data_IF_897534629891
#
_entry.id   IF_897534629891
#
_cell.length_a   1.000
_cell.length_b   1.000
_cell.length_c   1.000
_cell.angle_alpha   90.00
_cell.angle_beta   90.00
_cell.angle_gamma   90.00
#
_symmetry.space_group_name_H-M   'P 1'
#
loop_
_entity.id
_entity.type
_entity.pdbx_description
1 polymer ?
#
# COMPACT_ATOMS: atom_id res chain seq x y z
N UNK A 1 -26.01 -18.22 -29.94
CA UNK A 1 -24.90 -18.52 -30.13
C UNK A 1 -23.98 -18.57 -31.18
N UNK A 2 -22.87 -18.54 -31.59
CA UNK A 2 -22.24 -18.16 -32.74
C UNK A 2 -21.66 -18.94 -33.47
N UNK A 3 -21.70 -19.23 -34.76
CA UNK A 3 -21.67 -20.32 -35.29
C UNK A 3 -20.29 -20.24 -36.44
N UNK A 4 -19.17 -21.15 -37.17
CA UNK A 4 -18.35 -21.22 -37.69
C UNK A 4 -18.94 -21.47 -39.31
N UNK A 5 -18.78 -21.17 -40.15
CA UNK A 5 -19.13 -21.54 -41.39
C UNK A 5 -17.97 -21.50 -42.58
N UNK A 6 -17.69 -22.35 -42.98
CA UNK A 6 -16.24 -22.50 -43.66
C UNK A 6 -16.61 -22.29 -44.89
N UNK A 7 -16.18 -21.71 -46.23
CA UNK A 7 -16.11 -21.12 -47.26
C UNK A 7 -14.81 -21.36 -48.04
N UNK A 8 -14.82 -21.83 -49.41
CA UNK A 8 -13.98 -22.42 -50.19
C UNK A 8 -12.22 -21.79 -50.21
N UNK A 9 -12.32 -20.25 -49.35
CA UNK A 9 -10.99 -19.64 -49.39
C UNK A 9 -10.98 -18.81 -47.62
N UNK A 10 -12.29 -18.89 -47.27
CA UNK A 10 -12.48 -18.03 -46.01
C UNK A 10 -13.18 -18.79 -44.59
N UNK A 11 -13.33 -18.06 -43.44
CA UNK A 11 -14.51 -18.73 -42.48
C UNK A 11 -14.99 -17.24 -42.03
N UNK A 12 -16.60 -17.51 -42.25
CA UNK A 12 -17.43 -16.90 -41.61
C UNK A 12 -18.13 -16.81 -40.11
N UNK A 13 -18.05 -15.96 -39.35
CA UNK A 13 -18.43 -16.32 -37.90
C UNK A 13 -19.43 -15.34 -38.14
N UNK A 14 -20.67 -16.12 -37.88
CA UNK A 14 -22.36 -15.87 -37.95
C UNK A 14 -22.48 -15.70 -36.25
N UNK A 15 -23.74 -14.47 -36.29
CA UNK A 15 -23.88 -14.69 -34.92
C UNK A 15 -25.79 -13.73 -35.36
N UNK A 16 -25.99 -13.52 -33.95
CA UNK A 16 -27.54 -12.64 -34.25
C UNK A 16 -26.99 -11.09 -33.19
N UNK A 17 -27.12 -10.31 -33.57
CA UNK A 17 -27.10 -9.05 -33.05
C UNK A 17 -28.17 -8.07 -33.12
N UNK A 18 -28.77 -7.03 -31.79
CA UNK A 18 -29.28 -6.12 -32.36
C UNK A 18 -29.31 -4.75 -32.41
N UNK A 19 -29.63 -4.38 -33.43
CA UNK A 19 -29.42 -2.95 -33.87
C UNK A 19 -30.68 -2.13 -34.25
N UNK A 20 -30.54 -1.07 -32.70
CA UNK A 20 -32.16 -0.15 -32.98
C UNK A 20 -33.38 -1.20 -32.42
N UNK A 21 -33.09 -2.66 -31.87
CA UNK A 21 -34.37 -3.23 -31.38
C UNK A 21 -34.37 -4.43 -31.86
N UNK A 22 -34.25 -4.55 -33.32
CA UNK A 22 -34.67 -5.15 -34.47
C UNK A 22 -33.36 -6.70 -34.23
N UNK A 23 -33.36 -7.70 -34.40
CA UNK A 23 -32.09 -8.48 -34.22
C UNK A 23 -32.12 -8.91 -35.30
N UNK A 24 -30.69 -9.15 -35.85
CA UNK A 24 -30.40 -8.99 -37.21
C UNK A 24 -29.23 -10.19 -37.55
N UNK A 25 -28.91 -11.27 -38.42
CA UNK A 25 -28.02 -11.94 -38.35
C UNK A 25 -26.89 -10.84 -38.81
N UNK A 26 -25.48 -11.74 -38.17
CA UNK A 26 -24.68 -10.45 -38.62
C UNK A 26 -23.00 -11.94 -38.90
N UNK A 27 -22.34 -11.64 -40.28
CA UNK A 27 -21.25 -12.24 -40.64
C UNK A 27 -19.72 -10.97 -40.99
N UNK A 28 -19.01 -12.10 -39.92
CA UNK A 28 -17.71 -11.51 -40.21
C UNK A 28 -16.74 -12.92 -40.66
N UNK A 29 -15.79 -12.29 -41.53
CA UNK A 29 -15.56 -13.00 -42.54
C UNK A 29 -13.75 -13.18 -42.33
N UNK A 30 -13.19 -14.16 -42.02
CA UNK A 30 -11.75 -14.57 -41.38
C UNK A 30 -10.91 -15.24 -42.35
N UNK A 31 -9.54 -14.97 -42.53
CA UNK A 31 -8.73 -15.81 -43.72
C UNK A 31 -8.63 -16.80 -42.72
N UNK A 32 -8.35 -17.02 -41.52
CA UNK A 32 -7.77 -18.38 -40.84
C UNK A 32 -8.73 -18.60 -39.90
N UNK A 33 -8.75 -20.24 -39.93
CA UNK A 33 -9.84 -20.79 -38.96
C UNK A 33 -9.32 -20.59 -37.81
N UNK A 34 -8.11 -20.43 -37.06
CA UNK A 34 -7.35 -19.80 -35.58
C UNK A 34 -8.52 -18.72 -35.20
N UNK A 35 -8.20 -17.10 -36.25
CA UNK A 35 -9.05 -16.39 -35.96
C UNK A 35 -10.60 -16.30 -35.83
N UNK A 36 -11.43 -16.96 -36.76
CA UNK A 36 -12.51 -17.43 -36.51
C UNK A 36 -13.12 -18.19 -35.49
N UNK A 37 -11.99 -19.04 -35.02
CA UNK A 37 -12.47 -19.59 -33.78
C UNK A 37 -12.06 -18.80 -32.05
N UNK A 38 -11.16 -17.91 -32.65
CA UNK A 38 -11.38 -16.87 -31.37
C UNK A 38 -12.43 -16.10 -31.10
N UNK A 39 -12.80 -15.30 -31.97
CA UNK A 39 -13.74 -14.39 -32.29
C UNK A 39 -15.05 -15.52 -32.24
N UNK A 40 -15.20 -16.38 -32.25
CA UNK A 40 -16.45 -17.40 -31.80
C UNK A 40 -16.20 -17.24 -30.40
N UNK A 41 -15.24 -17.85 -29.48
CA UNK A 41 -14.97 -17.69 -28.30
C UNK A 41 -15.12 -16.46 -27.73
N UNK A 42 -14.78 -15.31 -27.93
CA UNK A 42 -14.93 -13.72 -27.49
C UNK A 42 -16.33 -13.46 -27.58
N UNK A 43 -17.29 -13.71 -28.43
CA UNK A 43 -18.72 -13.91 -28.83
C UNK A 43 -19.50 -14.64 -27.83
N UNK A 44 -19.29 -15.99 -27.80
CA UNK A 44 -19.76 -16.52 -26.43
C UNK A 44 -19.34 -16.45 -25.26
N UNK A 45 -18.11 -15.39 -25.03
CA UNK A 45 -18.14 -14.81 -23.74
C UNK A 45 -19.13 -13.41 -23.30
N UNK A 46 -18.88 -12.99 -24.91
CA UNK A 46 -20.29 -11.63 -24.11
C UNK A 46 -21.37 -12.18 -24.36
N UNK A 47 -21.85 -13.42 -24.68
CA UNK A 47 -22.79 -13.79 -24.54
C UNK A 47 -23.55 -14.16 -23.18
N UNK A 48 -22.31 -15.20 -22.99
CA UNK A 48 -22.76 -15.38 -21.52
C UNK A 48 -22.62 -14.48 -20.95
N UNK A 49 -21.72 -13.51 -20.71
CA UNK A 49 -21.59 -12.56 -20.19
C UNK A 49 -22.83 -11.53 -19.61
N UNK A 50 -23.83 -11.37 -21.21
CA UNK A 50 -25.00 -11.41 -21.66
C UNK A 50 -26.59 -12.04 -20.66
N UNK A 51 -26.53 -13.19 -21.19
CA UNK A 51 -27.27 -13.86 -20.59
C UNK A 51 -27.53 -14.12 -19.10
N UNK A 52 -26.25 -13.88 -18.46
CA UNK A 52 -25.49 -13.95 -16.92
C UNK A 52 -26.16 -12.33 -16.31
N UNK A 53 -27.28 -12.04 -16.64
CA UNK A 53 -28.17 -11.78 -15.70
C UNK A 53 -27.93 -12.37 -14.36
N UNK A 54 -27.43 -13.77 -14.65
CA UNK A 54 -26.90 -14.58 -14.13
C UNK A 54 -25.77 -15.11 -13.55
N UNK A 55 -24.68 -14.29 -13.93
CA UNK A 55 -23.38 -14.38 -13.61
C UNK A 55 -23.34 -14.13 -12.48
N UNK A 56 -23.19 -14.80 -11.30
CA UNK A 56 -23.52 -15.63 -10.17
C UNK A 56 -25.04 -16.05 -9.81
N UNK A 57 -25.13 -17.79 -9.80
CA UNK A 57 -26.17 -17.94 -8.87
C UNK A 57 -26.71 -16.44 -8.01
N UNK A 58 -27.78 -16.42 -7.26
CA UNK A 58 -28.25 -15.59 -6.55
C UNK A 58 -27.27 -15.19 -5.66
N UNK A 59 -26.90 -14.34 -5.74
CA UNK A 59 -25.85 -13.78 -4.60
C UNK A 59 -26.77 -13.42 -3.15
N UNK A 60 -27.07 -13.83 -2.69
CA UNK A 60 -27.85 -14.33 -1.35
C UNK A 60 -27.23 -13.60 -0.19
N UNK A 61 -25.85 -14.36 -0.22
CA UNK A 61 -25.30 -14.38 1.07
C UNK A 61 -23.87 -13.42 1.29
N UNK A 62 -23.75 -12.74 2.77
CA UNK A 62 -22.13 -11.81 2.61
C UNK A 62 -21.29 -12.73 1.62
N UNK A 63 -21.00 -14.29 2.21
CA UNK A 63 -19.72 -15.00 1.87
C UNK A 63 -19.48 -14.48 -0.02
N UNK A 64 -20.94 -15.01 -0.69
CA UNK A 64 -21.36 -14.97 -2.18
C UNK A 64 -20.86 -13.53 -2.50
N UNK A 65 -21.44 -12.52 -1.91
CA UNK A 65 -21.05 -11.09 -2.58
C UNK A 65 -19.88 -10.73 -1.95
N UNK A 66 -18.73 -11.34 -0.65
CA UNK A 66 -17.39 -11.19 -0.66
C UNK A 66 -16.37 -11.22 -1.82
N UNK A 67 -17.00 -13.01 -2.38
CA UNK A 67 -15.95 -13.43 -3.07
C UNK A 67 -16.46 -13.11 -5.23
N UNK A 68 -17.88 -12.46 -5.18
CA UNK A 68 -17.87 -11.32 -6.50
C UNK A 68 -17.26 -10.71 -6.15
N UNK A 69 -17.91 -9.94 -5.45
CA UNK A 69 -16.38 -8.17 -4.86
C UNK A 69 -15.31 -8.39 -4.96
N UNK A 70 -14.51 -9.53 -4.35
CA UNK A 70 -13.25 -10.11 -4.86
C UNK A 70 -12.65 -9.88 -6.24
N UNK A 71 -13.52 -10.80 -7.00
CA UNK A 71 -13.79 -11.15 -8.68
C UNK A 71 -13.46 -10.08 -9.37
N UNK A 72 -14.56 -9.21 -9.43
CA UNK A 72 -15.36 -8.44 -9.70
C UNK A 72 -14.67 -6.45 -9.48
N UNK A 73 -14.19 -6.54 -8.22
CA UNK A 73 -13.76 -5.42 -8.06
C UNK A 73 -12.11 -5.13 -7.30
N UNK A 74 -12.00 -6.26 -6.51
CA UNK A 74 -10.95 -6.45 -5.99
C UNK A 74 -9.32 -6.60 -7.03
N UNK A 75 -9.71 -7.69 -7.99
CA UNK A 75 -8.70 -8.08 -8.88
C UNK A 75 -7.95 -7.09 -9.70
N UNK A 76 -9.23 -7.00 -10.42
CA UNK A 76 -8.94 -5.45 -11.17
C UNK A 76 -8.33 -3.97 -11.02
N UNK A 77 -8.65 -3.83 -9.53
CA UNK A 77 -8.10 -2.35 -9.28
C UNK A 77 -7.53 -2.37 -8.30
N UNK A 78 -7.55 -3.16 -7.20
CA UNK A 78 -6.25 -3.21 -5.64
C UNK A 78 -4.89 -3.73 -6.68
N UNK A 79 -3.94 -3.08 -5.88
CA UNK A 79 -2.58 -2.97 -5.61
C UNK A 79 -2.53 -4.48 -5.14
N UNK A 80 -0.89 -5.24 -5.01
CA UNK A 80 -1.15 -6.55 -4.80
C UNK A 80 -1.40 -6.34 -3.24
N UNK A 81 -0.58 -5.63 -2.84
CA UNK A 81 -0.44 -5.11 -1.20
C UNK A 81 -1.72 -4.97 -0.73
N UNK A 82 -2.64 -4.39 -0.86
CA UNK A 82 -3.78 -3.97 -0.99
C UNK A 82 -4.94 -4.97 -0.96
N UNK A 83 -4.80 -5.75 -1.97
CA UNK A 83 -5.09 -7.10 -2.17
C UNK A 83 -4.83 -8.16 -0.91
N UNK A 84 -3.63 -8.49 -0.46
CA UNK A 84 -3.71 -9.19 0.45
C UNK A 84 -3.98 -8.95 1.69
N UNK A 85 -4.19 -7.62 2.16
CA UNK A 85 -4.64 -7.44 2.95
C UNK A 85 -5.76 -7.39 2.97
N UNK A 86 -6.75 -6.51 2.30
CA UNK A 86 -8.36 -7.10 2.18
C UNK A 86 -8.69 -8.39 2.07
N UNK A 87 -7.97 -9.08 1.20
CA UNK A 87 -8.57 -10.56 1.42
C UNK A 87 -7.73 -11.60 2.80
N UNK A 88 -7.17 -10.76 3.09
CA UNK A 88 -7.01 -11.34 4.91
C UNK A 88 -7.81 -10.92 5.73
N UNK A 89 -8.47 -9.66 5.75
CA UNK A 89 -9.39 -9.36 6.34
C UNK A 89 -11.01 -9.98 6.18
N UNK A 90 -11.20 -10.09 4.86
CA UNK A 90 -12.16 -10.93 4.36
C UNK A 90 -12.25 -12.37 4.44
N UNK A 91 -10.83 -12.82 4.59
CA UNK A 91 -11.15 -14.35 4.69
C UNK A 91 -11.06 -14.99 6.39
N UNK A 92 -10.70 -13.59 7.18
CA UNK A 92 -10.72 -13.84 8.05
C UNK A 92 -12.05 -13.97 9.70
N UNK A 93 -12.37 -12.18 9.28
CA UNK A 93 -13.06 -11.91 10.09
C UNK A 93 -14.69 -12.33 9.43
N UNK A 94 -15.31 -12.21 7.71
CA UNK A 94 -16.10 -11.62 7.44
C UNK A 94 -17.06 -13.37 7.61
N UNK A 95 -16.59 -14.28 6.83
CA UNK A 95 -17.12 -15.74 7.06
C UNK A 95 -17.91 -16.04 8.27
N UNK A 96 -16.82 -15.78 9.00
CA UNK A 96 -17.21 -16.61 10.89
C UNK A 96 -18.38 -15.61 11.52
N UNK A 97 -18.36 -14.10 11.18
CA UNK A 97 -19.58 -13.43 11.62
C UNK A 97 -20.56 -13.14 11.05
N UNK A 98 -20.42 -13.42 9.44
CA UNK A 98 -21.28 -12.99 8.63
C UNK A 98 -21.69 -13.57 7.63
N UNK A 99 -20.71 -14.77 7.32
CA UNK A 99 -20.87 -15.10 6.37
C UNK A 99 -22.25 -15.79 5.34
N UNK A 100 -22.82 -16.07 6.17
CA UNK A 100 -23.98 -17.05 5.65
C UNK A 100 -25.33 -16.36 5.95
N UNK A 101 -25.35 -14.97 6.58
CA UNK A 101 -26.01 -14.22 6.60
C UNK A 101 -26.59 -13.63 5.56
N UNK A 102 -28.58 -13.81 4.86
CA UNK A 102 -28.65 -13.37 3.72
C UNK A 102 -28.53 -11.76 3.61
N UNK A 103 -28.27 -11.48 2.07
CA UNK A 103 -28.32 -9.26 2.00
C UNK A 103 -29.59 -9.01 2.31
N UNK A 104 -30.71 -9.38 2.71
CA UNK A 104 -31.98 -9.02 2.98
C UNK A 104 -31.93 -8.59 4.20
N UNK A 105 -31.40 -9.49 4.95
CA UNK A 105 -31.15 -9.86 6.97
C UNK A 105 -30.92 -8.55 7.55
N UNK A 106 -29.34 -7.97 6.33
CA UNK A 106 -28.69 -6.43 6.70
C UNK A 106 -28.99 -5.99 7.04
N UNK A 107 -29.42 -4.72 8.01
CA UNK A 107 -30.28 -3.97 8.41
C UNK A 107 -29.11 -2.75 9.42
N UNK A 108 -29.35 -1.53 9.22
CA UNK A 108 -28.49 -0.77 10.06
C UNK A 108 -28.17 -1.06 11.74
N UNK A 109 -29.42 -1.81 12.54
CA UNK A 109 -29.23 -1.96 13.05
C UNK A 109 -28.48 -3.85 13.54
N UNK A 110 -28.47 -4.81 12.74
CA UNK A 110 -28.05 -5.72 12.42
C UNK A 110 -26.46 -5.44 12.21
N UNK A 111 -25.91 -4.64 11.64
CA UNK A 111 -24.91 -3.80 11.73
C UNK A 111 -24.03 -3.84 13.00
N UNK A 112 -24.67 -2.60 13.35
CA UNK A 112 -24.18 -1.99 14.77
C UNK A 112 -24.05 -3.71 16.22
N UNK A 113 -24.94 -4.25 15.90
CA UNK A 113 -25.47 -5.69 16.90
C UNK A 113 -24.01 -6.19 16.55
N UNK A 114 -23.74 -6.43 15.40
CA UNK A 114 -22.32 -7.22 14.96
C UNK A 114 -21.45 -6.51 15.15
N UNK A 115 -21.35 -5.31 15.43
CA UNK A 115 -19.94 -4.72 15.70
C UNK A 115 -19.64 -4.51 16.79
N UNK A 116 -20.99 -5.01 17.53
CA UNK A 116 -20.54 -4.69 19.09
C UNK A 116 -20.22 -6.15 19.79
N UNK A 117 -20.50 -7.28 18.90
CA UNK A 117 -19.94 -8.49 19.30
C UNK A 117 -18.66 -8.76 18.63
N UNK A 118 -18.05 -8.32 17.78
CA UNK A 118 -16.94 -8.52 16.85
C UNK A 118 -15.80 -7.75 18.32
N UNK A 119 -16.26 -6.73 18.86
CA UNK A 119 -15.23 -6.49 19.65
C UNK A 119 -15.29 -6.79 20.91
N UNK A 120 -16.37 -7.57 21.12
CA UNK A 120 -15.73 -8.69 22.32
C UNK A 120 -15.23 -9.86 22.22
N UNK A 121 -14.75 -10.32 20.59
CA UNK A 121 -14.50 -11.45 20.04
C UNK A 121 -12.85 -11.22 20.12
N UNK A 122 -11.76 -12.40 20.67
CA UNK A 122 -10.46 -12.48 20.50
C UNK A 122 -10.43 -12.20 19.05
N UNK A 123 -9.01 -11.19 18.95
CA UNK A 123 -8.56 -10.85 17.94
C UNK A 123 -7.59 -12.44 17.28
N UNK A 124 -8.57 -13.15 16.20
CA UNK A 124 -7.59 -14.06 15.25
C UNK A 124 -5.73 -13.88 15.34
N UNK A 125 -5.02 -14.34 16.15
CA UNK A 125 -3.83 -14.15 16.13
C UNK A 125 -2.99 -15.09 14.72
N UNK A 126 -2.29 -14.26 14.39
CA UNK A 126 -1.16 -14.87 13.10
C UNK A 126 -0.43 -16.48 14.13
N UNK A 127 -0.32 -17.16 13.30
CA UNK A 127 0.64 -18.43 14.34
C UNK A 127 1.78 -18.17 14.34
N UNK A 128 2.49 -16.78 14.50
CA UNK A 128 3.67 -16.08 14.51
C UNK A 128 3.34 -15.06 15.34
N UNK A 129 2.21 -14.54 16.13
CA UNK A 129 2.30 -13.89 17.06
C UNK A 129 1.60 -14.77 18.40
N UNK A 130 2.58 -14.50 19.77
CA UNK A 130 2.14 -15.31 20.43
C UNK A 130 1.11 -14.50 21.57
N UNK A 131 0.70 -13.58 21.34
CA UNK A 131 -0.47 -13.12 22.11
C UNK A 131 -1.86 -13.51 21.62
N UNK A 132 -2.11 -14.51 21.81
CA UNK A 132 -3.26 -14.80 22.11
C UNK A 132 -4.77 -13.99 23.13
N UNK A 133 -5.78 -14.03 22.88
CA UNK A 133 -6.76 -14.01 23.67
C UNK A 133 -7.01 -12.00 23.86
N UNK A 134 -6.25 -11.00 23.35
CA UNK A 134 -6.53 -9.86 22.87
C UNK A 134 -7.69 -9.66 22.12
N UNK A 135 -8.85 -8.52 23.03
CA UNK A 135 -10.14 -8.52 21.93
C UNK A 135 -9.50 -7.58 20.35
N UNK A 136 -10.41 -7.73 19.87
CA UNK A 136 -10.04 -6.78 18.58
C UNK A 136 -10.18 -5.51 18.42
N UNK A 137 -9.16 -5.20 17.71
CA UNK A 137 -8.73 -3.36 18.37
C UNK A 137 -10.08 -2.66 17.23
N UNK A 138 -10.27 -1.30 17.80
CA UNK A 138 -10.81 -0.45 16.87
C UNK A 138 -10.48 -0.11 15.76
N UNK A 139 -9.63 0.02 15.35
CA UNK A 139 -8.72 0.30 14.53
C UNK A 139 -8.72 -0.83 12.97
N UNK A 140 -8.93 -2.01 13.68
CA UNK A 140 -9.14 -3.41 12.83
C UNK A 140 -10.43 -3.41 12.53
N UNK A 141 -11.63 -3.60 12.85
CA UNK A 141 -13.15 -2.89 13.48
C UNK A 141 -13.30 -2.12 11.77
N UNK A 142 -12.37 -0.72 12.31
CA UNK A 142 -12.71 0.17 11.28
C UNK A 142 -12.17 -0.27 9.59
N UNK A 143 -11.32 -1.06 9.84
CA UNK A 143 -10.47 -1.75 8.20
C UNK A 143 -12.08 -2.51 7.77
N UNK A 144 -12.18 -3.81 8.26
CA UNK A 144 -12.97 -4.42 8.19
C UNK A 144 -14.31 -3.82 7.91
N UNK A 145 -15.37 -3.00 8.17
CA UNK A 145 -15.75 -1.50 7.69
C UNK A 145 -15.30 -1.22 6.55
N UNK A 146 -14.35 -0.43 6.38
CA UNK A 146 -14.22 -0.31 5.23
C UNK A 146 -14.25 -0.83 4.12
N UNK A 147 -14.01 -1.99 3.70
CA UNK A 147 -13.96 -3.17 3.29
C UNK A 147 -15.49 -4.41 2.73
N UNK A 148 -16.24 -3.87 3.78
CA UNK A 148 -17.47 -3.79 3.57
C UNK A 148 -18.42 -3.04 3.61
N UNK A 149 -18.55 -1.68 3.51
CA UNK A 149 -18.88 -0.76 2.93
C UNK A 149 -18.52 -0.29 1.59
N UNK A 150 -17.29 -0.59 0.96
CA UNK A 150 -17.29 -0.61 0.01
C UNK A 150 -17.67 -1.82 -0.91
N UNK A 151 -17.78 -2.93 -1.05
CA UNK A 151 -18.00 -4.35 -1.01
C UNK A 151 -19.79 -3.93 -1.28
N UNK A 152 -20.88 -3.40 -0.14
CA UNK A 152 -22.05 -3.07 -0.24
C UNK A 152 -22.56 -1.96 -1.25
N UNK A 153 -21.03 -0.89 -1.26
CA UNK A 153 -21.50 0.01 -2.23
C UNK A 153 -21.57 -0.59 -3.66
N UNK A 154 -20.61 -1.61 -4.10
CA UNK A 154 -20.85 -1.96 -5.24
C UNK A 154 -22.24 -3.24 -5.50
N UNK A 155 -22.70 -3.78 -4.53
CA UNK A 155 -23.59 -4.39 -4.54
C UNK A 155 -24.59 -3.48 -5.04
N UNK A 156 -25.20 -2.37 -4.53
CA UNK A 156 -26.12 -1.36 -4.92
C UNK A 156 -25.54 -0.63 -6.36
N UNK A 157 -24.90 -0.66 -6.87
CA UNK A 157 -24.62 -0.48 -8.19
C UNK A 157 -24.80 -2.20 -9.15
N UNK A 158 -24.30 -3.10 -8.33
CA UNK A 158 -24.71 -4.38 -9.34
C UNK A 158 -26.15 -4.69 -8.42
N UNK A 159 -27.14 -4.02 -8.26
CA UNK A 159 -28.50 -4.17 -8.16
C UNK A 159 -28.80 -5.32 -7.15
N UNK A 160 -27.98 -5.93 -6.06
CA UNK A 160 -28.13 -7.13 -5.19
C UNK A 160 -28.92 -6.57 -4.07
N UNK A 161 -28.60 -5.52 -3.69
CA UNK A 161 -29.21 -5.14 -2.31
C UNK A 161 -29.67 -3.32 -3.21
N UNK A 162 -30.75 -3.12 -2.34
CA UNK A 162 -30.98 -0.85 -2.89
C UNK A 162 -30.61 -0.07 -1.78
N UNK A 163 -29.70 -0.18 -0.80
CA UNK A 163 -29.20 0.41 0.27
C UNK A 163 -28.02 -0.16 0.74
N UNK A 164 -26.68 0.47 0.82
CA UNK A 164 -25.91 0.00 1.71
C UNK A 164 -26.46 -0.10 2.88
N UNK A 165 -25.92 -1.19 4.19
CA UNK A 165 -26.81 -1.10 5.22
C UNK A 165 -25.34 -0.84 6.15
N UNK A 166 -24.44 -0.27 5.78
CA UNK A 166 -23.14 0.19 6.40
C UNK A 166 -22.81 1.28 5.80
N UNK A 167 -23.65 2.01 5.46
CA UNK A 167 -23.94 3.56 5.10
C UNK A 167 -24.13 4.18 7.12
N UNK A 168 -23.48 5.08 7.44
CA UNK A 168 -23.83 5.54 8.77
C UNK A 168 -23.53 4.60 9.65
N UNK A 169 -23.18 3.88 9.78
CA UNK A 169 -22.29 2.42 10.78
C UNK A 169 -21.84 2.71 11.82
N UNK A 170 -22.87 3.15 13.14
CA UNK A 170 -21.71 3.57 14.75
C UNK A 170 -20.83 2.54 14.42
N UNK A 171 -19.77 3.29 13.98
CA UNK A 171 -18.01 2.94 14.40
C UNK A 171 -17.34 3.19 15.83
N UNK A 172 -16.56 2.42 16.45
CA UNK A 172 -15.60 2.77 18.03
C UNK A 172 -14.91 4.13 17.63
N UNK A 173 -15.06 5.09 18.37
CA UNK A 173 -13.75 6.19 18.92
C UNK A 173 -12.75 5.74 18.66
N UNK A 174 -12.23 5.95 18.02
CA UNK A 174 -10.51 5.55 18.05
C UNK A 174 -9.59 7.17 18.34
N UNK A 175 -9.14 6.55 19.39
CA UNK A 175 -8.30 7.54 20.33
C UNK A 175 -6.81 7.63 19.15
N UNK A 176 -6.00 8.97 19.13
CA UNK A 176 -5.12 8.54 18.16
C UNK A 176 -4.01 9.03 19.39
N UNK A 177 -2.92 7.52 19.13
CA UNK A 177 -1.91 7.67 20.25
C UNK A 177 -1.24 8.98 19.62
N UNK A 178 -0.37 9.16 20.51
CA UNK A 178 0.16 10.04 20.54
C UNK A 178 1.60 9.65 19.52
N UNK A 179 1.98 9.84 18.38
CA UNK A 179 3.42 9.33 17.79
C UNK A 179 4.55 9.91 18.68
N UNK A 180 5.36 8.60 19.10
CA UNK A 180 6.61 9.19 20.00
C UNK A 180 7.77 9.44 18.74
N UNK A 181 8.42 10.36 18.90
CA UNK A 181 9.60 10.61 18.05
C UNK A 181 10.81 10.39 18.29
N UNK A 182 12.24 10.47 18.02
CA UNK A 182 13.41 11.06 18.54
C UNK A 182 13.36 12.38 18.47
N UNK A 183 14.80 13.15 18.87
CA UNK A 183 15.01 14.43 18.92
C UNK A 183 16.22 14.24 18.04
N UNK A 184 16.39 15.40 17.27
CA UNK A 184 18.22 15.07 16.44
C UNK A 184 19.05 14.80 17.77
N UNK A 185 19.18 15.12 18.80
CA UNK A 185 20.48 14.83 19.44
C UNK A 185 20.16 13.60 20.13
N UNK A 186 18.85 13.16 20.39
CA UNK A 186 18.82 11.37 20.35
C UNK A 186 18.81 10.65 19.38
N UNK A 187 18.58 10.76 18.23
CA UNK A 187 19.20 10.08 16.69
C UNK A 187 20.85 10.23 16.65
N UNK A 188 21.33 11.11 17.19
CA UNK A 188 22.76 11.19 16.90
C UNK A 188 23.32 10.34 18.09
N UNK A 189 22.74 10.15 19.33
CA UNK A 189 23.13 8.80 20.29
C UNK A 189 22.74 7.64 19.55
N UNK A 190 22.05 7.74 19.06
CA UNK A 190 21.22 6.24 18.49
C UNK A 190 22.42 5.78 17.65
N UNK A 191 22.90 6.57 16.65
CA UNK A 191 23.59 6.18 15.45
C UNK A 191 24.90 5.50 16.20
N UNK A 192 25.61 6.15 17.14
CA UNK A 192 26.80 5.23 17.98
C UNK A 192 26.91 4.22 18.30
N UNK A 193 25.31 3.38 18.43
CA UNK A 193 25.18 2.88 18.40
C UNK A 193 24.69 1.48 17.93
N UNK A 194 25.21 1.89 16.43
CA UNK A 194 24.43 1.25 15.08
C UNK A 194 25.81 0.59 14.44
N UNK A 195 25.27 -0.89 14.00
CA UNK A 195 26.38 -1.55 12.89
C UNK A 195 25.96 -0.01 11.52
N UNK A 196 27.23 -0.20 10.81
CA UNK A 196 27.38 0.93 9.46
C UNK A 196 25.89 1.20 8.68
N UNK A 197 25.83 -0.14 8.24
CA UNK A 197 24.81 -0.34 7.34
C UNK A 197 23.23 0.20 8.51
N UNK A 198 22.93 0.00 9.14
CA UNK A 198 21.82 0.84 10.01
C UNK A 198 22.31 2.23 10.61
N UNK A 199 23.41 3.05 10.40
CA UNK A 199 23.62 3.86 11.01
C UNK A 199 23.43 4.85 9.38
N UNK A 200 23.96 4.43 8.22
CA UNK A 200 23.39 4.68 6.97
C UNK A 200 21.87 4.71 6.81
N UNK A 201 21.12 3.83 7.24
CA UNK A 201 19.70 2.96 7.13
C UNK A 201 18.89 4.92 7.74
N UNK A 202 19.44 4.80 9.25
CA UNK A 202 19.05 6.03 9.62
C UNK A 202 19.71 7.29 9.29
N UNK A 203 20.67 7.62 8.94
CA UNK A 203 20.81 9.01 8.56
C UNK A 203 19.81 9.54 6.90
N UNK A 204 20.07 8.40 6.25
CA UNK A 204 19.17 8.54 4.89
C UNK A 204 17.66 8.94 5.37
N UNK A 205 17.29 8.03 6.36
CA UNK A 205 15.38 7.72 6.58
C UNK A 205 15.52 9.30 7.35
N UNK A 206 16.49 10.02 8.18
CA UNK A 206 16.13 11.11 8.88
C UNK A 206 16.11 12.35 7.79
N UNK A 207 17.74 12.02 6.82
CA UNK A 207 17.61 13.42 6.10
C UNK A 207 16.25 13.22 5.15
N UNK A 208 16.02 12.13 4.10
CA UNK A 208 15.38 12.22 3.09
C UNK A 208 13.61 11.92 3.65
N UNK A 209 13.49 11.98 4.80
CA UNK A 209 12.37 11.39 5.22
C UNK A 209 11.78 10.49 4.85
N UNK A 210 12.39 9.44 4.53
CA UNK A 210 11.96 8.12 3.69
C UNK A 210 10.78 7.10 4.48
N UNK A 211 10.08 6.46 3.14
CA UNK A 211 9.42 5.57 4.39
C UNK A 211 10.01 3.81 4.10
N UNK A 212 10.09 3.45 5.01
CA UNK A 212 11.14 2.24 5.19
C UNK A 212 10.80 1.25 3.55
N UNK A 213 10.13 1.00 3.34
CA UNK A 213 9.66 0.56 1.70
C UNK A 213 10.82 1.06 0.74
N UNK A 214 10.66 2.50 0.75
CA UNK A 214 11.28 3.59 -0.35
C UNK A 214 12.69 3.47 0.35
N UNK A 215 13.28 3.13 1.54
CA UNK A 215 14.27 3.48 1.97
C UNK A 215 15.52 2.16 1.52
N UNK A 216 14.79 0.84 1.64
CA UNK A 216 14.73 -0.92 1.37
C UNK A 216 15.00 -0.80 -0.51
N UNK A 217 14.47 0.04 -1.36
CA UNK A 217 14.11 0.01 -2.43
C UNK A 217 15.35 0.65 -3.15
N UNK A 218 16.00 2.07 -2.49
CA UNK A 218 17.27 2.63 -3.07
C UNK A 218 18.49 2.14 -4.00
N UNK A 219 18.56 2.62 -4.82
CA UNK A 219 19.94 1.77 -5.59
C UNK A 219 20.48 2.82 -5.51
N UNK A 220 22.13 2.34 -6.04
CA UNK A 220 23.35 3.27 -5.98
C UNK A 220 22.66 4.26 -7.17
N UNK A 221 22.37 3.99 -8.44
CA UNK A 221 21.89 4.73 -9.30
C UNK A 221 20.63 5.83 -9.28
N UNK A 222 19.94 5.62 -7.85
CA UNK A 222 19.29 6.72 -7.45
C UNK A 222 20.00 7.92 -6.87
N UNK A 223 21.62 7.83 -6.60
CA UNK A 223 22.27 9.29 -6.05
C UNK A 223 22.87 10.03 -7.35
N UNK A 224 22.77 11.08 -7.33
CA UNK A 224 23.12 12.01 -7.99
C UNK A 224 24.52 12.77 -7.37
N UNK A 225 25.84 12.09 -7.28
CA UNK A 225 26.71 12.53 -6.23
C UNK A 225 27.49 14.00 -6.98
N UNK A 226 26.99 13.95 -8.05
CA UNK A 226 27.25 15.86 -9.04
C UNK A 226 26.44 16.81 -8.28
N UNK A 227 24.76 16.73 -8.27
CA UNK A 227 24.13 17.41 -7.74
C UNK A 227 24.14 17.46 -6.18
N UNK A 228 24.38 16.31 -5.49
CA UNK A 228 23.72 16.06 -3.96
C UNK A 228 22.33 15.37 -4.10
N UNK A 229 21.95 14.98 -5.10
CA UNK A 229 20.37 14.62 -5.04
C UNK A 229 20.22 13.31 -4.57
N UNK A 230 18.56 12.36 -4.34
CA UNK A 230 18.38 11.30 -4.27
C UNK A 230 17.32 11.47 -4.97
N UNK A 231 16.57 10.76 -5.86
CA UNK A 231 15.76 10.31 -6.28
C UNK A 231 15.08 9.15 -5.62
N UNK A 232 13.39 9.22 -5.56
CA UNK A 232 13.37 8.40 -5.07
C UNK A 232 12.02 7.81 -5.83
N UNK A 233 11.76 6.88 -6.63
CA UNK A 233 10.62 6.45 -7.26
C UNK A 233 10.09 4.74 -7.39
N UNK A 234 10.56 4.32 -6.21
CA UNK A 234 10.52 2.78 -5.91
C UNK A 234 10.55 3.08 -4.64
N UNK A 235 9.40 1.72 -4.73
CA UNK A 235 9.15 0.98 -3.19
C UNK A 235 9.75 -0.66 -2.59
N UNK A 236 10.41 -1.32 -1.97
CA UNK A 236 10.47 -2.51 -1.80
C UNK A 236 9.23 -3.06 -0.82
N UNK A 237 8.45 -4.79 -1.37
CA UNK A 237 7.51 -4.56 -0.59
C UNK A 237 7.54 -6.22 -0.48
N UNK A 238 7.16 -6.78 0.68
CA UNK A 238 7.31 -8.43 0.93
C UNK A 238 5.80 -8.51 0.59
N UNK A 239 5.17 -9.33 -0.51
CA UNK A 239 3.96 -9.12 -1.10
C UNK A 239 3.48 -11.00 -0.86
N UNK A 240 2.01 -12.14 -0.71
CA UNK A 240 2.33 -13.39 -0.66
C UNK A 240 2.03 -13.27 -2.58
N UNK A 241 2.39 -14.59 -2.94
CA UNK A 241 2.54 -15.23 -4.48
C UNK A 241 1.40 -15.04 -4.96
N UNK A 242 0.22 -15.71 -4.09
CA UNK A 242 -0.81 -15.20 -4.94
C UNK A 242 -1.93 -13.92 -5.32
N UNK A 243 -1.07 -13.56 -4.16
CA UNK A 243 -1.91 -11.63 -4.79
C UNK A 243 -1.19 -11.33 -5.81
N UNK A 244 0.22 -11.89 -5.99
CA UNK A 244 0.95 -11.27 -7.17
C UNK A 244 0.78 -11.70 -8.57
N UNK A 245 0.09 -12.79 -8.38
CA UNK A 245 0.04 -13.61 -9.74
C UNK A 245 -1.68 -12.97 -10.24
N UNK A 246 -2.28 -12.92 -9.13
CA UNK A 246 -3.67 -12.78 -9.42
C UNK A 246 -3.88 -11.21 -9.63
N UNK A 247 -3.53 -10.23 -9.25
CA UNK A 247 -3.55 -9.11 -9.21
C UNK A 247 -2.47 -8.51 -10.69
N UNK A 248 -2.81 -7.18 -10.89
CA UNK A 248 -2.33 -6.42 -12.10
C UNK A 248 -1.21 -5.99 -12.01
N UNK A 249 0.02 -6.46 -12.53
CA UNK A 249 1.32 -6.76 -12.46
C UNK A 249 2.06 -5.34 -12.81
N UNK A 250 1.13 -4.63 -13.36
CA UNK A 250 2.01 -3.11 -14.21
C UNK A 250 3.28 -2.56 -12.83
N UNK A 251 2.48 -2.65 -11.84
CA UNK A 251 3.75 -1.70 -10.91
C UNK A 251 4.31 -2.27 -10.89
N UNK A 252 4.62 -3.77 -10.71
CA UNK A 252 5.99 -4.27 -10.14
C UNK A 252 7.12 -4.37 -11.27
N UNK A 253 8.15 -3.52 -10.64
CA UNK A 253 9.43 -3.20 -11.19
C UNK A 253 10.33 -4.54 -11.54
N UNK A 254 10.54 -4.97 -10.81
CA UNK A 254 11.36 -6.47 -10.16
C UNK A 254 10.94 -7.37 -9.49
N UNK A 255 11.40 -8.82 -9.54
CA UNK A 255 10.50 -9.48 -8.76
C UNK A 255 12.12 -10.27 -8.31
N UNK A 256 12.25 -10.29 -6.77
CA UNK A 256 13.65 -11.28 -6.01
C UNK A 256 13.28 -13.01 -6.03
N UNK A 257 14.02 -13.70 -6.50
CA UNK A 257 13.87 -14.82 -6.28
C UNK A 257 13.77 -15.04 -5.02
N UNK A 258 13.23 -16.27 -4.20
CA UNK A 258 12.97 -16.61 -3.17
C UNK A 258 14.27 -17.73 -2.46
N UNK A 259 14.12 -17.55 -1.63
CA UNK A 259 15.29 -17.69 -1.08
C UNK A 259 15.22 -19.27 -0.03
N UNK A 260 15.64 -19.97 -0.85
CA UNK A 260 15.52 -21.36 -0.33
C UNK A 260 13.49 -22.16 -0.05
N UNK A 261 13.05 -23.17 -0.31
CA UNK A 261 12.24 -24.00 -0.18
C UNK A 261 10.72 -23.22 -0.68
N UNK A 262 9.58 -23.59 -0.85
CA UNK A 262 8.20 -23.13 -1.11
C UNK A 262 7.88 -21.78 -0.38
N UNK A 263 8.50 -20.67 -0.14
CA UNK A 263 7.71 -19.37 0.30
C UNK A 263 6.74 -18.81 -0.43
N UNK A 264 5.69 -18.52 0.57
CA UNK A 264 4.65 -18.10 -0.11
C UNK A 264 4.47 -16.52 -0.02
N UNK A 265 6.00 -15.72 0.12
CA UNK A 265 5.93 -14.43 -0.08
C UNK A 265 7.13 -14.23 -1.12
N UNK A 266 6.89 -13.08 -1.65
CA UNK A 266 8.22 -12.53 -2.77
C UNK A 266 8.62 -11.14 -2.22
N UNK A 267 9.91 -10.52 -2.32
CA UNK A 267 10.08 -9.69 -2.78
C UNK A 267 9.93 -9.06 -3.91
N UNK A 268 9.58 -7.88 -3.87
CA UNK A 268 9.22 -6.83 -5.35
C UNK A 268 9.36 -5.59 -5.04
N UNK A 269 9.77 -4.84 -5.80
CA UNK A 269 10.41 -3.57 -6.20
C UNK A 269 8.95 -3.10 -6.84
N UNK A 270 8.57 -1.86 -6.60
CA UNK A 270 7.04 -1.54 -7.34
C UNK A 270 7.37 0.17 -7.35
N UNK A 271 6.38 0.23 -8.05
CA UNK A 271 6.07 1.38 -8.29
C UNK A 271 5.43 2.29 -6.97
N UNK A 272 5.94 3.66 -6.69
CA UNK A 272 5.18 3.99 -5.65
C UNK A 272 3.18 4.25 -5.82
N UNK A 273 2.54 4.29 -4.79
CA UNK A 273 0.81 4.83 -4.87
C UNK A 273 0.84 5.68 -5.77
N UNK A 274 1.29 6.87 -5.40
CA UNK A 274 0.93 7.96 -5.64
C UNK A 274 2.37 9.22 -6.58
N UNK A 275 1.57 9.97 -8.03
CA UNK A 275 2.78 10.41 -7.91
C UNK A 275 3.66 11.01 -7.29
N UNK A 276 2.59 12.03 -6.29
CA UNK A 276 3.32 12.70 -4.88
C UNK A 276 4.53 11.55 -4.64
N UNK A 277 4.55 10.63 -4.54
CA UNK A 277 5.50 9.96 -3.82
C UNK A 277 6.91 9.62 -4.52
N UNK A 278 7.14 10.12 -5.87
CA UNK A 278 8.03 10.65 -6.86
C UNK A 278 8.50 11.57 -6.48
N UNK A 279 9.95 11.70 -5.58
CA UNK A 279 10.46 13.33 -5.15
C UNK A 279 11.60 12.92 -5.82
N UNK A 280 12.92 13.95 -5.76
CA UNK A 280 13.89 14.05 -5.70
C UNK A 280 14.46 14.80 -4.40
N UNK A 281 15.24 14.95 -3.53
CA UNK A 281 15.83 15.70 -2.46
C UNK A 281 17.38 15.84 -2.49
N UNK A 282 17.58 16.87 -1.72
CA UNK A 282 18.44 17.32 -1.69
C UNK A 282 18.99 16.69 -0.64
N UNK A 283 20.34 16.05 -0.50
CA UNK A 283 21.20 15.40 0.91
C UNK A 283 21.95 16.15 1.17
N UNK A 284 22.77 16.63 2.51
CA UNK A 284 23.88 17.21 2.98
C UNK A 284 25.15 16.41 2.21
N UNK A 285 26.05 17.50 2.13
CA UNK A 285 27.68 17.08 1.76
C UNK A 285 28.03 16.21 2.85
N UNK A 286 27.82 15.93 3.77
CA UNK A 286 28.99 15.19 4.84
C UNK A 286 27.85 13.74 4.49
N UNK A 287 26.39 13.55 4.46
CA UNK A 287 25.88 11.97 3.87
C UNK A 287 26.69 11.85 2.62
N UNK A 288 26.70 12.91 1.64
CA UNK A 288 27.12 12.32 0.51
C UNK A 288 28.78 11.53 0.34
N UNK A 289 29.25 12.25 1.30
CA UNK A 289 30.48 11.94 1.66
C UNK A 289 30.21 10.53 2.59
N UNK A 290 29.82 10.32 3.31
CA UNK A 290 29.06 9.07 4.24
C UNK A 290 28.40 7.83 2.90
N UNK A 291 28.17 8.33 2.28
CA UNK A 291 27.33 7.25 0.70
C UNK A 291 28.92 6.57 -0.12
N UNK A 292 29.52 7.96 -0.15
CA UNK A 292 30.99 7.45 -1.58
C UNK A 292 31.72 6.41 -0.51
N UNK A 293 32.07 6.52 0.68
CA UNK A 293 32.73 5.69 1.40
C UNK A 293 31.89 4.84 1.82
N UNK A 294 30.77 3.96 1.43
CA UNK A 294 29.83 3.02 2.01
C UNK A 294 30.01 2.36 0.47
N UNK A 295 30.10 3.21 -0.30
CA UNK A 295 29.49 2.64 -1.97
C UNK A 295 30.59 1.40 -1.98
N UNK A 296 30.45 -0.11 -2.49
CA UNK A 296 31.33 -1.11 -2.81
C UNK A 296 31.92 -0.65 -4.23
N UNK A 297 33.54 -1.62 -3.91
CA UNK A 297 34.38 -1.31 -5.33
C UNK A 297 33.91 -2.08 -6.45
N UNK A 298 33.68 -1.30 -7.67
CA UNK A 298 33.17 -2.15 -9.21
C UNK A 298 32.10 -2.26 -9.29
N UNK A 299 30.82 -1.05 -8.37
CA UNK A 299 29.62 -1.20 -8.41
C UNK A 299 28.98 -0.93 -9.40
N UNK A 300 30.16 0.33 -10.61
CA UNK A 300 29.61 0.48 -12.00
C UNK A 300 30.41 -0.59 -12.75
N UNK A 301 30.98 -1.45 -13.05
CA UNK A 301 31.25 -2.43 -13.62
C UNK A 301 30.79 -3.58 -14.02
N UNK A 302 29.88 -4.45 -12.96
CA UNK A 302 28.79 -5.11 -12.71
C UNK A 302 27.70 -5.52 -13.58
N UNK A 303 27.78 -6.25 -15.02
CA UNK A 303 26.88 -6.48 -15.39
C UNK A 303 25.86 -7.31 -14.64
N UNK A 304 25.57 -7.19 -14.09
CA UNK A 304 24.72 -8.16 -12.95
C UNK A 304 22.99 -7.86 -13.39
N UNK A 305 22.43 -8.72 -14.14
CA UNK A 305 20.63 -8.13 -14.19
C UNK A 305 20.00 -7.83 -13.26
N UNK A 306 20.50 -7.17 -11.60
CA UNK A 306 19.57 -7.19 -10.71
C UNK A 306 19.52 -6.19 -10.31
N UNK A 307 18.74 -5.40 -9.65
CA UNK A 307 19.01 -3.53 -9.43
C UNK A 307 19.99 -3.91 -8.01
N UNK A 308 21.30 -2.80 -8.16
CA UNK A 308 22.28 -2.36 -6.94
C UNK A 308 21.66 -1.78 -6.39
N UNK A 309 20.60 -2.67 -5.17
CA UNK A 309 20.48 -1.98 -3.98
C UNK A 309 21.53 -1.18 -2.88
N UNK A 310 21.26 -0.21 -2.28
CA UNK A 310 21.84 0.04 -1.10
C UNK A 310 21.71 -0.80 0.49
N UNK A 311 21.13 -0.89 0.40
CA UNK A 311 20.74 -2.12 1.37
C UNK A 311 20.87 -3.50 1.01
N UNK A 312 21.56 -4.74 0.72
CA UNK A 312 21.02 -5.59 0.08
C UNK A 312 22.46 -6.65 0.98
N UNK A 313 22.34 -7.85 0.81
CA UNK A 313 23.15 -8.50 1.72
C UNK A 313 23.99 -9.43 0.86
N UNK A 314 25.26 -9.38 1.31
CA UNK A 314 26.69 -10.01 0.42
C UNK A 314 25.80 -10.85 -1.08
N UNK A 315 25.16 -11.71 -1.37
CA UNK A 315 24.93 -12.42 -2.12
C UNK A 315 23.81 -11.25 -3.12
N UNK A 316 23.75 -10.55 -3.18
CA UNK A 316 22.91 -9.31 -3.71
C UNK A 316 21.37 -9.75 -3.25
N UNK A 317 20.74 -10.32 -2.35
CA UNK A 317 19.34 -10.04 -1.95
C UNK A 317 19.73 -8.91 -1.37
N UNK A 318 17.98 -8.95 -1.16
CA UNK A 318 17.90 -7.24 -0.49
C UNK A 318 17.33 -8.02 0.90
N UNK A 319 18.05 -6.45 1.89
CA UNK A 319 18.27 -6.70 2.94
C UNK A 319 16.48 -6.45 3.73
N UNK A 320 16.02 -7.62 4.76
CA UNK A 320 14.35 -7.97 5.06
C UNK A 320 14.18 -6.73 5.79
N UNK A 321 12.63 -5.85 5.89
CA UNK A 321 12.68 -5.37 6.41
C UNK A 321 12.08 -6.02 8.10
N UNK A 322 12.19 -7.23 8.32
CA UNK A 322 12.07 -7.60 10.08
C UNK A 322 13.18 -7.63 10.30
N UNK A 323 14.99 -7.74 9.92
CA UNK A 323 16.57 -7.55 9.85
C UNK A 323 16.44 -6.16 10.46
N UNK A 324 16.10 -5.24 9.66
CA UNK A 324 16.07 -3.88 9.60
C UNK A 324 15.97 -3.41 10.70
N UNK A 325 14.30 -3.88 11.44
CA UNK A 325 13.15 -3.34 12.34
C UNK A 325 14.04 -4.00 13.11
N UNK A 326 14.56 -5.25 13.95
CA UNK A 326 15.06 -6.05 14.96
C UNK A 326 16.48 -5.05 15.26
N UNK A 327 17.63 -4.90 14.11
CA UNK A 327 18.42 -4.07 14.48
C UNK A 327 18.45 -2.63 15.32
N UNK A 328 17.54 -2.47 14.66
CA UNK A 328 17.09 -0.64 15.10
C UNK A 328 16.77 -0.86 16.61
N UNK A 329 15.62 -1.76 16.83
CA UNK A 329 15.15 -1.97 18.36
C UNK A 329 16.23 -2.61 19.30
N UNK A 330 16.80 -2.97 18.89
CA UNK A 330 18.31 -3.43 19.50
C UNK A 330 19.11 -2.34 20.02
N UNK A 331 19.50 -1.28 18.61
CA UNK A 331 20.35 -0.05 18.99
C UNK A 331 19.30 0.80 19.95
N UNK A 332 18.15 1.08 19.96
CA UNK A 332 17.34 1.93 20.63
C UNK A 332 17.48 1.28 22.09
N UNK A 333 17.60 0.01 22.54
CA UNK A 333 17.43 -0.82 23.48
C UNK A 333 18.89 -0.49 24.74
N UNK A 334 20.55 -0.62 23.38
CA UNK A 334 21.45 -0.30 23.87
C UNK A 334 21.96 1.59 23.97
N UNK A 335 21.32 2.09 23.40
CA UNK A 335 21.58 3.42 23.47
C UNK A 335 20.38 3.75 24.90
N UNK A 336 19.50 3.06 25.33
CA UNK A 336 19.02 3.68 26.97
C UNK A 336 17.80 4.77 26.16
N UNK A 337 17.56 4.34 24.90
CA UNK A 337 16.38 5.39 23.88
C UNK A 337 14.78 4.76 24.24
N UNK A 338 13.57 5.30 24.18
CA UNK A 338 12.79 5.42 24.36
C UNK A 338 12.65 4.52 23.25
N UNK A 339 11.00 3.59 23.39
CA UNK A 339 10.87 2.48 22.20
C UNK A 339 9.99 2.77 21.29
N UNK A 340 10.66 3.10 20.06
CA UNK A 340 9.92 3.26 18.40
C UNK A 340 9.92 2.79 17.82
N UNK A 341 9.04 3.35 16.63
CA UNK A 341 9.20 2.54 15.19
C UNK A 341 10.11 3.07 14.18
N UNK A 342 10.49 1.99 13.31
CA UNK A 342 11.49 2.58 12.31
C UNK A 342 10.65 4.11 11.43
N UNK A 343 9.60 3.91 11.63
CA UNK A 343 8.79 4.90 11.05
C UNK A 343 8.73 6.00 11.80
N UNK A 344 8.87 6.11 13.23
CA UNK A 344 9.37 7.02 13.84
C UNK A 344 10.43 8.11 13.59
N UNK A 345 11.64 7.23 12.58
CA UNK A 345 12.49 8.69 12.23
C UNK A 345 12.01 9.21 11.24
N UNK A 346 11.01 8.85 10.14
CA UNK A 346 10.55 9.82 9.24
C UNK A 346 8.91 10.98 9.98
N UNK A 347 8.94 10.66 11.29
CA UNK A 347 8.13 11.81 12.06
C UNK A 347 9.13 13.11 12.49
N UNK A 348 10.42 12.07 12.67
CA UNK A 348 11.23 13.10 13.34
C UNK A 348 12.08 14.11 12.77
N UNK A 349 12.23 13.51 11.61
CA UNK A 349 12.38 14.13 10.29
C UNK A 349 11.80 15.29 9.96
N UNK A 350 10.47 14.83 9.47
CA UNK A 350 9.36 16.03 9.52
C UNK A 350 8.80 17.20 10.01
N UNK A 351 9.24 16.87 12.07
CA UNK A 351 9.02 17.88 12.58
C UNK A 351 10.16 18.73 13.11
N UNK A 352 11.55 17.91 12.61
CA UNK A 352 12.96 18.91 12.37
C UNK A 352 13.04 19.68 11.34
N UNK A 353 12.76 19.27 10.46
CA UNK A 353 12.34 20.14 9.29
C UNK A 353 11.52 21.19 9.18
N UNK A 354 10.19 21.09 10.01
CA UNK A 354 9.62 22.13 9.84
C UNK A 354 9.81 22.92 11.07
N UNK A 355 10.38 22.59 11.97
CA UNK A 355 10.86 23.89 12.87
C UNK A 355 12.18 24.05 12.18
N UNK A 356 12.72 23.85 11.58
CA UNK A 356 14.49 24.53 10.69
C UNK A 356 13.81 25.41 9.75
N UNK A 357 12.32 25.47 9.18
CA UNK A 357 11.90 26.08 8.03
C UNK A 357 10.74 26.94 8.43
N UNK A 358 11.03 27.46 10.00
CA UNK A 358 9.80 28.08 10.71
C UNK A 358 8.60 27.90 10.23
N UNK A 359 7.87 26.33 9.93
CA UNK A 359 6.94 26.44 9.58
C UNK A 359 6.29 25.91 8.54
N UNK A 360 7.30 25.80 7.17
CA UNK A 360 6.78 25.76 5.80
C UNK A 360 6.60 24.54 5.37
N UNK A 361 5.42 24.26 5.53
CA UNK A 361 4.46 22.87 5.57
C UNK A 361 4.51 22.11 4.06
N UNK A 362 4.77 23.19 3.03
CA UNK A 362 4.35 23.25 1.51
C UNK A 362 6.31 22.94 1.32
N UNK A 363 7.18 23.09 1.78
CA UNK A 363 8.07 22.82 1.60
C UNK A 363 8.29 21.49 1.99
N UNK A 364 7.98 21.13 3.68
CA UNK A 364 8.35 19.85 3.70
C UNK A 364 7.44 18.49 3.58
N UNK A 365 6.14 19.11 2.75
CA UNK A 365 5.70 18.05 2.00
C UNK A 365 6.10 17.65 0.69
N UNK A 366 6.71 18.35 -0.15
CA UNK A 366 7.26 18.29 -1.37
C UNK A 366 8.73 17.47 -0.89
N UNK A 367 9.32 17.27 -0.03
CA UNK A 367 10.52 16.82 0.43
C UNK A 367 9.90 15.30 1.05
N UNK A 368 8.98 15.19 1.93
CA UNK A 368 8.48 14.28 2.56
C UNK A 368 7.80 13.29 1.56
N UNK A 369 7.05 14.04 0.49
CA UNK A 369 6.20 12.98 -0.52
C UNK A 369 4.74 12.71 0.00
N UNK A 370 4.35 13.45 1.01
CA UNK A 370 2.96 13.52 1.20
C UNK A 370 1.82 14.14 0.37
N UNK A 371 1.15 13.06 0.08
CA UNK A 371 -0.11 13.49 -0.78
C UNK A 371 -1.15 14.47 0.01
N UNK A 372 -1.11 14.95 1.36
CA UNK A 372 -2.27 15.70 2.19
C UNK A 372 -1.14 16.18 2.63
N UNK A 373 -1.71 17.61 3.39
CA UNK A 373 -1.04 18.69 4.43
C UNK A 373 -1.33 17.56 5.69
N UNK A 374 -2.69 17.21 6.06
CA UNK A 374 -3.25 17.34 6.96
C UNK A 374 -2.04 16.43 7.72
N UNK A 375 -1.54 15.64 6.79
CA UNK A 375 -0.77 14.26 7.93
C UNK A 375 0.24 14.93 8.36
N UNK A 376 0.28 16.43 7.85
CA UNK A 376 1.95 17.39 8.30
C UNK A 376 1.51 17.97 9.45
N UNK A 377 0.28 18.56 9.52
CA UNK A 377 0.00 19.73 10.45
C UNK A 377 -0.51 18.83 11.35
N UNK A 378 -1.12 17.84 11.65
CA UNK A 378 -1.23 16.85 12.60
C UNK A 378 -0.22 16.92 13.81
N UNK A 379 1.14 16.60 13.06
CA UNK A 379 2.74 16.35 13.56
C UNK A 379 2.77 17.84 14.18
N UNK A 380 2.53 18.80 13.19
CA UNK A 380 2.88 20.07 13.60
C UNK A 380 2.16 20.98 14.97
N UNK A 381 0.88 20.14 15.21
CA UNK A 381 0.18 20.52 16.30
C UNK A 381 1.04 20.42 17.88
N UNK A 382 1.83 19.50 17.45
CA UNK A 382 2.77 19.18 19.43
C UNK A 382 4.21 19.85 19.05
N UNK A 383 4.37 20.59 18.37
CA UNK A 383 6.24 21.11 18.09
C UNK A 383 5.54 22.63 18.32
N UNK A 384 4.17 22.95 18.18
CA UNK A 384 3.83 24.21 17.76
C UNK A 384 3.57 25.41 19.40
N UNK A 385 3.82 24.69 20.48
CA UNK A 385 4.40 25.15 22.22
C UNK A 385 5.57 25.82 22.27
N UNK A 386 6.37 25.22 21.62
CA UNK A 386 7.90 26.34 21.82
C UNK A 386 7.66 27.29 20.58
N UNK A 387 7.21 27.06 19.15
CA UNK A 387 7.63 27.87 17.97
C UNK A 387 6.12 29.27 18.45
N UNK A 388 5.54 28.85 19.21
CA UNK A 388 4.12 29.83 20.07
C UNK A 388 5.23 30.98 20.51
N UNK A 389 6.09 30.94 21.93
CA UNK A 389 6.65 31.38 22.46
C UNK A 389 7.84 32.41 21.55
N UNK A 390 8.55 31.95 20.38
CA UNK A 390 9.39 32.52 19.05
C UNK A 390 8.91 33.54 18.65
N UNK A 391 7.22 33.01 18.21
CA UNK A 391 6.86 33.94 17.55
C UNK A 391 6.20 35.34 18.33
N UNK A 392 5.74 34.72 19.59
CA UNK A 392 5.53 36.01 20.74
C UNK A 392 6.99 37.48 20.34
N UNK A 393 8.13 36.67 21.16
CA UNK A 393 9.28 37.48 21.23
C UNK A 393 9.81 37.83 19.71
N UNK A 394 9.43 37.00 18.53
CA UNK A 394 9.68 37.58 17.21
C UNK A 394 8.79 38.93 16.72
N UNK A 395 7.27 38.60 17.91
CA UNK A 395 6.43 39.83 16.97
C UNK A 395 6.82 41.27 17.88
N UNK A 396 7.40 40.18 19.50
CA UNK A 396 7.73 41.41 20.50
C UNK A 396 9.14 42.84 19.85
N UNK A 397 9.97 41.99 19.26
CA UNK A 397 11.15 42.51 18.85
C UNK A 397 10.33 43.74 17.73
N UNK A 398 9.96 42.66 16.02
CA UNK A 398 9.88 43.41 15.64
C UNK A 398 8.64 44.55 15.45
N UNK A 399 7.58 44.86 16.14
CA UNK A 399 6.63 45.47 16.19
C UNK A 399 6.69 46.51 17.29
N UNK A 400 6.97 46.02 18.66
CA UNK A 400 7.27 47.07 19.98
C UNK A 400 8.54 47.63 19.92
N UNK A 401 9.90 46.97 19.50
CA UNK A 401 11.14 46.91 19.94
C UNK A 401 11.98 47.50 18.80
N UNK A 402 10.73 48.01 17.52
CA UNK A 402 12.14 48.61 16.47
C UNK A 402 11.37 50.09 16.41
N UNK A 403 13.02 50.39 16.92
CA UNK A 403 12.89 51.69 16.93
C UNK A 403 13.57 51.94 15.80
#
# INVERSE_FOLDING_TARGET
MASIVTRKSSFAVVYMTTVNGVRKQKWETYHTLPEAVRRKEQLERYHDLRKSKKIGGEVETVAQLMSVYLRLHGVPRWSPSTYQSNCGLIQHYIPPCMGDMRLSELSPRTVAALYSQMLEEPRISSPYHKQGGQKLSPTTLRSIHKVLHSAFEQAVLWEYVDRNPFHRAPLPTCRPKQKAFLTPEQIKQLVLHCPPTLALAIHLTFAASLRKGELLALTWQDIDFSRNTLRIDKTLARIGRDAVNQVNQREILHRFPPVGGRQRTVLVLKQPKTESSVRTVYLPPSLMTLLKQSRPAGWETGGQPSPHLIFAYPDGRPMQECTLTKQFQQALKEAGLPKVTFHSLRYSSISYKLSLSGGDIKAVQRDSGHAQADMITELYGQVLEQNRWDLVERFEEVFYCAD
#
